data_IF_133425359583
#
_entry.id   IF_133425359583
#
_cell.length_a   1.000
_cell.length_b   1.000
_cell.length_c   1.000
_cell.angle_alpha   90.00
_cell.angle_beta   90.00
_cell.angle_gamma   90.00
#
_symmetry.space_group_name_H-M   'P 1'
#
loop_
_entity.id
_entity.type
_entity.pdbx_description
1 polymer ?
#
# COMPACT_ATOMS: atom_id res chain seq x y z
N UNK A 1 -11.42 7.76 -8.44
CA UNK A 1 -10.31 7.08 -7.69
C UNK A 1 -11.13 5.67 -7.97
N UNK A 2 -10.44 4.48 -8.05
CA UNK A 2 -11.02 3.28 -8.35
C UNK A 2 -11.75 2.52 -6.95
N UNK A 3 -12.84 1.55 -7.32
CA UNK A 3 -13.39 1.39 -6.24
C UNK A 3 -12.37 -0.11 -5.16
N UNK A 4 -12.66 -0.29 -4.39
CA UNK A 4 -12.19 -1.43 -3.46
C UNK A 4 -12.83 -2.59 -3.83
N UNK A 5 -12.45 -3.71 -3.61
CA UNK A 5 -13.05 -5.23 -3.57
C UNK A 5 -14.31 -4.97 -2.85
N UNK A 6 -14.54 -4.64 -1.96
CA UNK A 6 -15.77 -4.49 -1.45
C UNK A 6 -15.91 -2.76 -1.08
N UNK A 7 -17.43 -2.83 -1.42
CA UNK A 7 -17.88 -1.34 -1.39
C UNK A 7 -18.02 -0.96 -0.68
N UNK A 8 -17.78 -1.43 1.13
CA UNK A 8 -17.81 -1.16 2.43
C UNK A 8 -16.33 -0.35 2.52
N UNK A 9 -15.14 -0.69 2.48
CA UNK A 9 -13.83 -0.23 2.24
C UNK A 9 -13.93 1.23 1.72
N UNK A 10 -14.42 1.51 0.23
CA UNK A 10 -14.64 2.28 -0.72
C UNK A 10 -14.22 3.74 0.09
N UNK A 11 -14.86 4.18 0.79
CA UNK A 11 -14.72 5.84 1.72
C UNK A 11 -13.50 5.56 2.24
N UNK A 12 -12.97 4.49 2.80
CA UNK A 12 -11.78 4.61 3.69
C UNK A 12 -11.02 4.38 2.51
N UNK A 13 -10.57 3.85 1.31
CA UNK A 13 -9.66 4.00 0.67
C UNK A 13 -10.06 5.26 -0.33
N UNK A 14 -10.82 6.15 -0.60
CA UNK A 14 -10.66 7.02 -1.19
C UNK A 14 -9.90 8.27 -0.85
N UNK A 15 -10.50 8.35 1.01
CA UNK A 15 -9.74 9.10 1.95
C UNK A 15 -8.24 8.55 1.66
N UNK A 16 -7.61 7.67 2.04
CA UNK A 16 -6.47 7.34 1.89
C UNK A 16 -5.90 7.69 0.33
N UNK A 17 -5.99 7.30 -0.20
CA UNK A 17 -6.05 7.48 -1.91
C UNK A 17 -5.89 9.10 -2.38
N UNK A 18 -6.44 9.68 -1.67
CA UNK A 18 -6.05 10.97 -2.11
C UNK A 18 -5.72 11.61 -1.06
N UNK A 19 -5.20 11.34 0.64
CA UNK A 19 -4.18 12.02 0.77
C UNK A 19 -2.50 10.98 0.63
N UNK A 20 -2.72 10.03 0.10
CA UNK A 20 -1.19 9.08 -0.43
C UNK A 20 -1.02 10.23 -1.77
N UNK A 21 -1.92 10.29 -2.33
CA UNK A 21 -1.65 11.14 -3.76
C UNK A 21 -0.79 12.48 -3.70
N UNK A 22 -1.42 12.86 -2.34
CA UNK A 22 -0.89 14.65 -2.45
C UNK A 22 0.51 14.49 -1.42
N UNK A 23 0.69 13.42 -0.41
CA UNK A 23 1.83 13.34 0.04
C UNK A 23 2.89 12.93 -0.78
N UNK A 24 2.30 11.77 -2.18
CA UNK A 24 3.28 11.53 -3.19
C UNK A 24 4.16 12.71 -3.63
N UNK A 25 3.04 13.42 -4.27
CA UNK A 25 3.04 14.16 -5.02
C UNK A 25 3.85 15.43 -4.49
N UNK A 26 3.77 15.73 -3.20
CA UNK A 26 4.36 16.73 -2.13
C UNK A 26 5.47 17.05 -1.40
N UNK A 27 5.56 15.80 -1.06
CA UNK A 27 7.04 15.09 0.29
C UNK A 27 7.79 14.05 -0.41
N UNK A 28 7.07 13.35 -1.27
CA UNK A 28 8.23 12.17 -1.50
C UNK A 28 9.24 11.91 -2.43
N UNK A 29 8.07 12.66 -3.62
CA UNK A 29 9.03 13.20 -4.41
C UNK A 29 9.94 14.37 -4.96
N UNK A 30 9.44 15.04 -3.82
CA UNK A 30 10.55 16.38 -3.28
C UNK A 30 11.99 15.76 -2.45
N UNK A 31 11.66 14.68 -2.07
CA UNK A 31 12.63 13.83 -1.17
C UNK A 31 12.47 13.71 0.38
N UNK A 32 11.27 14.09 0.63
CA UNK A 32 11.01 14.17 2.17
C UNK A 32 10.59 12.52 2.40
N UNK A 33 10.84 12.20 3.77
CA UNK A 33 10.90 10.79 4.05
C UNK A 33 9.70 10.90 5.65
N UNK A 34 8.92 11.79 5.54
CA UNK A 34 7.60 12.03 6.42
C UNK A 34 7.29 11.04 5.80
N UNK A 35 6.54 9.89 6.74
CA UNK A 35 5.94 8.78 6.40
C UNK A 35 4.34 9.07 7.64
N UNK A 36 4.04 10.00 8.16
CA UNK A 36 3.15 9.99 9.20
C UNK A 36 1.54 10.57 8.60
N UNK A 37 1.50 11.26 7.83
CA UNK A 37 0.95 12.40 7.12
C UNK A 37 -0.75 11.18 6.58
N UNK A 38 -0.32 10.25 6.19
CA UNK A 38 -1.71 9.49 5.81
C UNK A 38 -1.44 7.66 6.72
N UNK A 39 -0.83 7.71 7.64
CA UNK A 39 -0.57 6.12 8.72
C UNK A 39 -2.16 5.57 8.86
N UNK A 40 -3.09 6.98 9.94
CA UNK A 40 -4.15 6.62 10.07
C UNK A 40 -5.06 5.98 9.25
N UNK A 41 -5.30 6.63 8.48
CA UNK A 41 -5.70 6.26 6.96
C UNK A 41 -5.56 5.26 6.52
N UNK A 42 -4.67 5.13 6.23
CA UNK A 42 -3.78 3.68 6.06
C UNK A 42 -4.27 2.10 6.56
N UNK A 43 -4.36 2.71 8.32
CA UNK A 43 -4.48 1.41 8.95
C UNK A 43 -5.95 1.00 8.89
N UNK A 44 -6.79 2.17 8.52
CA UNK A 44 -8.15 1.97 9.14
C UNK A 44 -8.77 1.25 7.13
N UNK A 45 -8.37 1.60 6.30
CA UNK A 45 -8.30 0.90 4.69
C UNK A 45 -7.88 -0.04 4.93
N UNK A 46 -6.95 -0.80 5.26
CA UNK A 46 -6.14 -1.79 5.11
C UNK A 46 -6.70 -2.49 6.46
N UNK A 47 -7.46 -2.37 7.45
CA UNK A 47 -8.07 -3.21 8.36
C UNK A 47 -9.35 -3.44 7.78
N UNK A 48 -10.04 -2.93 7.01
CA UNK A 48 -11.10 -3.23 6.29
C UNK A 48 -10.85 -3.85 5.34
N UNK A 49 -9.97 -4.06 4.25
CA UNK A 49 -9.44 -4.59 3.15
C UNK A 49 -9.07 -5.91 3.71
N UNK A 50 -8.12 -5.99 4.72
CA UNK A 50 -7.66 -7.34 4.97
C UNK A 50 -9.10 -8.40 5.20
N UNK A 51 -9.61 -7.69 6.17
CA UNK A 51 -10.69 -8.37 6.62
C UNK A 51 -11.17 -9.50 5.37
N UNK A 52 -11.88 -8.68 4.15
CA UNK A 52 -12.62 -9.04 3.03
C UNK A 52 -11.15 -10.12 2.40
N UNK A 53 -10.03 -9.82 2.56
CA UNK A 53 -9.38 -10.38 1.47
C UNK A 53 -8.58 -11.93 1.92
N UNK A 54 -8.84 -11.88 3.44
CA UNK A 54 -8.87 -13.47 4.17
C UNK A 54 -9.99 -14.09 3.87
N UNK A 55 -11.19 -13.75 3.68
CA UNK A 55 -12.09 -14.61 4.02
C UNK A 55 -11.98 -14.85 1.92
N UNK A 56 -11.55 -14.03 1.33
CA UNK A 56 -11.67 -14.81 0.05
C UNK A 56 -10.16 -15.95 -0.52
N UNK A 57 -10.39 -16.90 -1.06
CA UNK A 57 -9.79 -17.68 -1.40
C UNK A 57 -8.34 -17.44 -2.11
N UNK A 58 -8.41 -15.69 -2.85
CA UNK A 58 -7.01 -15.11 -3.37
C UNK A 58 -6.19 -14.86 -2.42
N UNK A 59 -6.41 -15.08 -1.40
CA UNK A 59 -5.34 -14.91 0.11
C UNK A 59 -3.88 -15.68 -0.38
N UNK A 60 -4.32 -16.99 -0.41
CA UNK A 60 -3.13 -18.17 -0.63
C UNK A 60 -2.00 -17.59 -2.16
N UNK A 61 -2.89 -17.09 -3.29
CA UNK A 61 -1.96 -16.83 -4.59
C UNK A 61 -1.39 -15.13 -4.19
N UNK A 62 -2.19 -14.40 -3.33
CA UNK A 62 -1.54 -13.22 -3.17
C UNK A 62 -0.38 -13.29 -2.43
N UNK A 63 -0.08 -14.46 -1.21
CA UNK A 63 0.93 -15.05 -0.27
C UNK A 63 2.34 -15.53 -1.46
N UNK A 64 1.49 -16.12 -2.11
CA UNK A 64 2.56 -16.87 -2.91
C UNK A 64 3.37 -15.37 -4.06
N UNK A 65 2.36 -14.51 -4.45
CA UNK A 65 3.19 -13.80 -5.31
C UNK A 65 3.90 -12.86 -4.32
N UNK A 66 3.84 -12.31 -2.92
CA UNK A 66 4.50 -11.23 -2.42
C UNK A 66 5.82 -11.90 -1.91
N UNK A 67 5.62 -13.13 -2.21
CA UNK A 67 7.16 -14.31 -1.82
C UNK A 67 8.03 -14.27 -2.80
N UNK A 68 7.72 -13.95 -4.12
CA UNK A 68 8.33 -13.92 -5.20
C UNK A 68 9.66 -12.90 -5.32
N UNK A 69 9.07 -11.76 -4.97
CA UNK A 69 10.51 -10.37 -4.69
C UNK A 69 10.83 -10.33 -6.46
N UNK A 70 9.84 -10.35 -7.09
CA UNK A 70 10.51 -9.87 -8.80
C UNK A 70 11.47 -8.95 -8.75
N UNK A 71 11.84 -8.00 -8.15
CA UNK A 71 13.02 -7.23 -8.40
C UNK A 71 14.12 -7.24 -6.99
N UNK A 72 15.61 -7.23 -7.26
CA UNK A 72 16.14 -7.04 -6.56
C UNK A 72 16.30 -7.05 -4.95
N UNK A 73 16.86 -8.44 -4.65
CA UNK A 73 16.64 -8.88 -2.88
C UNK A 73 15.62 -8.66 -2.06
N UNK A 74 14.95 -8.13 -2.14
CA UNK A 74 13.32 -8.20 -1.76
C UNK A 74 13.45 -6.15 -1.57
N UNK A 75 14.22 -5.65 -2.38
CA UNK A 75 13.78 -4.32 -2.60
C UNK A 75 15.10 -3.53 -1.95
N UNK A 76 15.93 -4.22 -1.78
CA UNK A 76 17.54 -3.67 -0.92
C UNK A 76 18.18 -2.91 -2.22
N UNK A 77 18.78 -1.65 -1.97
CA UNK A 77 19.40 -0.81 -2.95
C UNK A 77 20.81 -1.58 -2.86
N UNK A 78 21.41 -2.08 -4.12
CA UNK A 78 23.13 -2.39 -4.34
C UNK A 78 23.60 -1.05 -3.40
N UNK A 79 24.53 -0.88 -2.38
CA UNK A 79 25.26 0.00 -2.32
C UNK A 79 26.49 0.03 -3.22
N UNK A 80 26.92 1.13 -3.77
CA UNK A 80 27.33 1.83 -4.87
C UNK A 80 28.72 1.81 -4.16
N UNK A 81 29.73 0.32 -3.66
CA UNK A 81 31.19 0.16 -3.78
C UNK A 81 31.57 -0.91 -4.27
N UNK A 82 31.61 -0.28 -5.98
CA UNK A 82 32.86 -1.21 -6.61
C UNK A 82 34.03 0.25 -7.57
#
# INVERSE_FOLDING_TARGET
MASSINPECNEMKQKYDSCFNHWYANRFLQGSRSLEECDELFQAYKACFMKVVHEKPIMELLNHARAQAPFEEGGKRRSKDS
#
